data_IF_783349866573
#
_entry.id   IF_783349866573
#
_cell.length_a   1.000
_cell.length_b   1.000
_cell.length_c   1.000
_cell.angle_alpha   90.00
_cell.angle_beta   90.00
_cell.angle_gamma   90.00
#
_symmetry.space_group_name_H-M   'P 1'
#
loop_
_entity.id
_entity.type
_entity.pdbx_description
1 polymer ?
#
# COMPACT_ATOMS: atom_id res chain seq x y z
N UNK A 1 5.22 10.32 30.39
CA UNK A 1 3.84 11.18 30.47
C UNK A 1 2.53 10.36 29.30
N UNK A 2 1.75 9.87 29.61
CA UNK A 2 0.72 9.69 28.37
C UNK A 2 0.34 10.86 27.17
N UNK A 3 0.61 10.31 26.30
CA UNK A 3 0.33 10.59 25.02
C UNK A 3 -1.29 10.72 24.72
N UNK A 4 -1.82 12.14 24.41
CA UNK A 4 -2.87 11.86 24.32
C UNK A 4 -3.21 11.14 22.78
N UNK A 5 -4.08 10.31 22.14
CA UNK A 5 -5.21 9.55 21.13
C UNK A 5 -6.08 10.15 20.85
N UNK A 6 -5.99 10.19 19.46
CA UNK A 6 -6.98 11.65 18.64
C UNK A 6 -6.99 10.54 16.75
N UNK A 7 -8.18 10.35 17.09
CA UNK A 7 -9.00 9.31 16.22
C UNK A 7 -9.71 10.57 15.48
N UNK A 8 -9.15 10.09 14.20
CA UNK A 8 -9.62 11.19 12.78
C UNK A 8 -9.76 10.45 12.08
N UNK A 9 -11.02 10.64 10.78
CA UNK A 9 -11.44 10.14 9.67
C UNK A 9 -11.11 10.85 8.75
N UNK A 10 -10.64 10.18 8.09
CA UNK A 10 -9.85 11.19 6.09
C UNK A 10 -10.35 10.72 5.27
N UNK A 11 -10.86 11.43 4.12
CA UNK A 11 -11.37 10.99 2.75
C UNK A 11 -10.41 10.65 1.74
N UNK A 12 -10.05 10.11 1.35
CA UNK A 12 -9.48 10.17 -0.26
C UNK A 12 -11.03 10.25 -1.16
N UNK A 13 -10.92 11.52 -1.80
CA UNK A 13 -11.82 11.48 -2.40
C UNK A 13 -12.13 11.63 -3.87
N UNK A 14 -12.15 10.58 -4.70
CA UNK A 14 -11.90 10.73 -5.96
C UNK A 14 -12.84 10.66 -6.97
N UNK A 15 -12.71 11.49 -8.01
CA UNK A 15 -13.34 11.78 -9.22
C UNK A 15 -13.96 11.29 -10.30
N UNK A 16 -14.47 11.11 -11.01
CA UNK A 16 -14.42 10.53 -12.23
C UNK A 16 -13.34 10.54 -13.22
N UNK A 17 -12.37 11.33 -13.64
CA UNK A 17 -10.97 11.19 -14.23
C UNK A 17 -10.24 10.63 -13.76
N UNK A 18 -10.43 9.82 -12.34
CA UNK A 18 -9.50 9.36 -11.24
C UNK A 18 -8.46 10.08 -10.14
N UNK A 19 -8.68 11.24 -10.70
CA UNK A 19 -8.38 12.43 -9.42
C UNK A 19 -8.49 12.55 -8.32
N UNK A 20 -7.76 12.74 -7.32
CA UNK A 20 -7.91 12.93 -5.92
C UNK A 20 -8.04 14.17 -5.94
N UNK A 21 -8.98 14.51 -4.27
CA UNK A 21 -9.05 15.83 -3.94
C UNK A 21 -8.53 16.21 -2.38
N UNK A 22 -6.86 17.14 -2.61
CA UNK A 22 -6.43 17.23 -1.60
C UNK A 22 -7.06 18.61 -1.06
N UNK A 23 -6.84 18.91 0.09
CA UNK A 23 -6.55 20.23 0.81
C UNK A 23 -5.58 20.56 1.54
N UNK A 24 -5.43 22.01 1.58
CA UNK A 24 -3.99 22.52 2.48
C UNK A 24 -4.76 23.10 3.25
N UNK A 25 -3.43 22.88 4.61
CA UNK A 25 -3.84 23.02 5.92
C UNK A 25 -4.01 24.57 6.53
N UNK A 26 -4.71 25.17 6.92
CA UNK A 26 -4.12 26.77 7.40
C UNK A 26 -2.88 26.60 8.46
N UNK A 27 -2.01 27.47 7.82
CA UNK A 27 -0.64 27.46 8.24
C UNK A 27 -0.46 27.65 9.68
N UNK A 28 -1.72 28.19 10.60
CA UNK A 28 -2.15 28.51 12.16
C UNK A 28 -1.71 26.75 12.80
N UNK A 29 -2.48 25.70 12.47
CA UNK A 29 -2.60 24.30 12.32
C UNK A 29 -1.60 23.97 13.11
N UNK A 30 -1.42 22.52 13.55
CA UNK A 30 0.29 21.32 13.54
C UNK A 30 -0.24 20.78 12.44
N UNK A 31 1.55 21.09 11.59
CA UNK A 31 1.95 20.67 10.19
C UNK A 31 1.07 21.76 9.21
N UNK A 32 0.88 23.00 10.13
CA UNK A 32 0.52 24.12 9.02
C UNK A 32 1.36 24.17 7.58
N UNK A 33 0.35 24.86 6.15
CA UNK A 33 0.90 24.51 5.15
C UNK A 33 1.20 23.75 3.92
N UNK A 34 1.08 22.49 4.56
CA UNK A 34 1.02 21.09 3.77
C UNK A 34 -0.52 20.58 3.34
N UNK A 35 -0.28 19.98 2.01
CA UNK A 35 -1.69 18.95 1.77
C UNK A 35 -1.95 17.82 2.78
N UNK A 36 -3.04 17.90 2.61
CA UNK A 36 -3.49 16.62 3.29
C UNK A 36 -4.89 15.81 2.96
N UNK A 37 -5.53 15.01 3.04
CA UNK A 37 -6.91 14.47 2.75
C UNK A 37 -7.62 14.87 3.91
N UNK A 38 -9.24 15.50 3.19
CA UNK A 38 -9.95 16.22 3.91
C UNK A 38 -10.62 15.39 5.26
N UNK A 39 -10.87 15.87 6.32
CA UNK A 39 -11.59 15.25 7.15
C UNK A 39 -11.15 15.22 8.21
N UNK A 40 -11.76 14.78 9.87
CA UNK A 40 -11.92 15.62 10.89
C UNK A 40 -11.82 14.62 12.07
N UNK A 41 -11.90 15.07 13.39
CA UNK A 41 -11.81 13.90 14.77
C UNK A 41 -13.24 13.66 14.57
N UNK A 42 -13.13 11.81 14.79
CA UNK A 42 -14.27 11.44 15.50
C UNK A 42 -14.53 11.70 16.79
N UNK A 43 -15.91 12.34 16.68
CA UNK A 43 -16.30 12.71 18.06
C UNK A 43 -17.09 11.78 19.00
N UNK A 44 -16.87 11.95 20.08
CA UNK A 44 -18.07 10.88 21.07
C UNK A 44 -19.24 10.63 20.71
N UNK A 45 -19.14 8.99 20.20
CA UNK A 45 -20.55 8.61 20.11
C UNK A 45 -20.85 8.54 18.10
N UNK A 46 -19.79 9.05 17.41
CA UNK A 46 -20.09 8.58 15.97
C UNK A 46 -19.13 7.76 15.62
N UNK A 47 -19.76 7.02 14.56
CA UNK A 47 -19.02 6.00 13.52
C UNK A 47 -17.88 6.91 12.91
N UNK A 48 -16.92 6.26 12.27
CA UNK A 48 -15.98 6.59 10.78
C UNK A 48 -16.67 7.09 10.35
N UNK A 49 -17.40 6.52 9.74
CA UNK A 49 -18.37 7.03 8.43
C UNK A 49 -20.06 8.24 8.80
N UNK A 50 -20.29 8.16 9.99
CA UNK A 50 -20.68 9.57 10.65
C UNK A 50 -19.78 10.88 10.52
N UNK A 51 -18.56 10.71 10.99
CA UNK A 51 -17.55 11.96 11.31
C UNK A 51 -17.36 12.33 9.84
N UNK A 52 -16.51 11.13 9.03
CA UNK A 52 -16.54 11.59 7.92
C UNK A 52 -17.44 12.19 7.15
N UNK A 53 -18.48 11.64 6.74
CA UNK A 53 -19.61 12.62 5.70
C UNK A 53 -20.29 13.71 6.70
N UNK A 54 -19.93 14.03 7.82
CA UNK A 54 -19.76 15.85 8.53
C UNK A 54 -18.88 16.29 8.36
N UNK A 55 -17.78 15.99 8.78
CA UNK A 55 -16.69 16.72 8.13
C UNK A 55 -16.49 17.11 6.73
N UNK A 56 -16.46 16.53 5.65
CA UNK A 56 -16.46 16.30 4.47
C UNK A 56 -18.05 17.23 3.76
N UNK A 57 -19.00 17.27 4.64
CA UNK A 57 -20.10 18.34 4.88
C UNK A 57 -19.81 19.83 5.21
N UNK A 58 -18.80 20.43 5.83
CA UNK A 58 -18.03 21.28 6.73
C UNK A 58 -17.30 21.69 6.06
N UNK A 59 -16.37 20.92 5.61
CA UNK A 59 -15.10 21.96 4.69
C UNK A 59 -15.11 21.78 3.71
N UNK A 60 -15.96 20.86 2.37
CA UNK A 60 -16.20 21.02 1.62
C UNK A 60 -17.36 20.83 1.38
N UNK A 61 -18.45 21.33 1.45
CA UNK A 61 -19.69 21.10 1.42
C UNK A 61 -20.21 20.22 0.08
N UNK A 62 -19.92 18.75 0.46
CA UNK A 62 -20.71 18.01 -0.18
C UNK A 62 -20.73 16.50 1.08
N UNK A 63 -22.19 15.77 -0.05
CA UNK A 63 -22.52 14.07 0.48
C UNK A 63 -22.19 13.37 -0.24
N UNK A 64 -21.09 12.38 1.07
CA UNK A 64 -21.01 11.22 0.94
C UNK A 64 -22.16 10.24 0.48
N UNK A 65 -21.69 9.78 -0.94
CA UNK A 65 -23.14 8.93 -1.39
C UNK A 65 -22.46 7.13 -1.06
N UNK A 66 -20.96 7.03 -1.79
CA UNK A 66 -20.27 5.77 -1.66
C UNK A 66 -18.71 5.94 -0.99
N UNK A 67 -18.80 5.40 0.34
CA UNK A 67 -17.50 5.19 0.90
C UNK A 67 -17.00 3.80 1.03
N UNK A 68 -15.61 3.37 0.69
CA UNK A 68 -14.98 2.36 0.83
C UNK A 68 -13.94 2.54 1.94
N UNK A 69 -13.32 1.55 3.04
CA UNK A 69 -12.32 1.83 3.91
C UNK A 69 -11.11 1.59 2.94
N UNK A 70 -10.10 2.09 3.38
CA UNK A 70 -8.38 1.98 2.81
C UNK A 70 -7.56 1.62 2.93
N UNK A 71 -7.20 2.42 4.52
CA UNK A 71 -6.14 2.01 5.04
C UNK A 71 -6.59 2.85 6.48
N UNK A 72 -6.23 2.32 7.40
CA UNK A 72 -5.80 2.30 8.93
C UNK A 72 -4.34 2.71 9.35
N UNK A 73 -4.25 3.48 10.34
CA UNK A 73 -2.80 3.99 10.15
C UNK A 73 -2.64 4.55 11.88
N UNK A 74 -1.97 4.20 12.81
CA UNK A 74 -1.47 4.52 13.98
C UNK A 74 -0.23 5.56 13.69
N UNK A 75 0.10 6.38 14.02
CA UNK A 75 0.99 7.36 13.78
C UNK A 75 1.78 8.28 14.69
N UNK A 76 3.00 7.63 15.61
CA UNK A 76 2.93 8.42 16.92
C UNK A 76 4.02 10.25 16.55
N UNK A 77 3.07 10.94 16.60
CA UNK A 77 4.09 12.33 16.88
C UNK A 77 4.84 12.44 18.18
N UNK A 78 6.00 12.69 18.19
CA UNK A 78 6.21 13.44 19.77
C UNK A 78 5.29 13.88 20.99
N UNK A 79 4.12 14.84 20.32
CA UNK A 79 3.07 15.13 21.85
C UNK A 79 1.85 13.99 21.31
N UNK A 80 1.58 13.61 20.69
CA UNK A 80 0.45 12.91 20.70
C UNK A 80 0.58 11.53 19.63
N UNK A 81 -0.52 10.61 19.88
CA UNK A 81 -0.76 9.72 18.80
C UNK A 81 -1.83 9.82 18.31
N UNK A 82 -2.17 9.90 16.61
CA UNK A 82 -2.96 10.23 15.68
C UNK A 82 -3.48 8.63 15.15
N UNK A 83 -4.85 8.53 15.24
CA UNK A 83 -5.33 7.30 14.45
C UNK A 83 -5.70 7.69 13.68
N UNK A 84 -5.37 7.80 12.13
CA UNK A 84 -6.19 7.78 10.99
C UNK A 84 -7.02 6.41 10.59
N UNK A 85 -8.38 6.72 10.55
CA UNK A 85 -9.51 5.92 9.44
C UNK A 85 -9.89 6.62 8.41
N UNK A 86 -9.14 6.15 7.38
CA UNK A 86 -9.21 6.79 5.72
C UNK A 86 -9.36 6.16 4.83
N UNK A 87 -11.07 6.58 4.11
CA UNK A 87 -11.81 5.87 3.54
C UNK A 87 -12.22 6.67 1.95
N UNK A 88 -11.80 5.83 0.96
CA UNK A 88 -11.79 6.14 -0.29
C UNK A 88 -13.35 6.66 -0.69
N UNK A 89 -13.66 7.59 -0.68
CA UNK A 89 -15.06 7.56 -1.69
C UNK A 89 -15.07 8.33 -3.19
N UNK A 90 -15.70 7.72 -3.65
CA UNK A 90 -16.22 7.19 -4.73
C UNK A 90 -17.19 7.92 -5.10
N UNK A 91 -18.15 8.53 -4.58
CA UNK A 91 -19.27 9.19 -4.83
C UNK A 91 -19.85 9.99 -4.07
N UNK A 92 -20.26 10.86 -4.55
CA UNK A 92 -20.51 12.21 -3.77
C UNK A 92 -21.14 12.96 -4.38
N UNK A 93 -22.19 13.81 -3.31
CA UNK A 93 -23.52 14.63 -4.45
C UNK A 93 -23.10 16.37 -3.95
N UNK A 94 -22.72 17.43 -4.67
CA UNK A 94 -22.49 19.09 -4.74
C UNK A 94 -20.84 18.83 -5.32
N UNK A 95 -21.05 20.28 -5.28
CA UNK A 95 -19.34 20.69 -5.91
C UNK A 95 -18.32 20.93 -4.82
N UNK A 96 -17.38 20.25 -5.04
CA UNK A 96 -16.09 20.86 -3.37
C UNK A 96 -16.18 21.80 -3.78
N UNK A 97 -15.66 22.38 -2.49
CA UNK A 97 -15.37 24.36 -2.48
C UNK A 97 -14.32 23.95 -1.23
N UNK A 98 -13.51 25.01 -0.68
CA UNK A 98 -12.65 25.42 0.29
C UNK A 98 -13.80 26.02 1.16
N UNK A 99 -15.01 25.36 2.19
CA UNK A 99 -15.98 25.80 2.82
C UNK A 99 -15.20 26.54 4.07
N UNK A 100 -14.25 26.19 4.50
CA UNK A 100 -13.54 26.53 5.43
C UNK A 100 -12.19 28.24 5.18
N UNK A 101 -12.02 28.25 3.53
CA UNK A 101 -11.26 28.93 3.38
C UNK A 101 -9.75 28.34 2.70
N UNK A 102 -10.08 27.22 3.43
CA UNK A 102 -8.66 26.55 2.67
C UNK A 102 -8.55 26.22 1.23
N UNK A 103 -7.47 26.13 0.57
CA UNK A 103 -7.26 25.86 -1.18
C UNK A 103 -7.57 24.55 -1.32
N UNK A 104 -7.63 23.74 -2.01
CA UNK A 104 -8.33 22.25 -2.58
C UNK A 104 -8.03 22.92 -4.05
N UNK A 105 -7.06 20.67 -4.35
CA UNK A 105 -6.92 20.84 -5.33
C UNK A 105 -7.54 19.39 -6.12
N UNK A 106 -7.75 18.86 -7.24
CA UNK A 106 -7.71 17.90 -7.82
C UNK A 106 -6.57 17.53 -8.62
N UNK A 107 -5.77 16.58 -7.89
CA UNK A 107 -4.48 15.84 -8.34
C UNK A 107 -4.53 14.51 -9.25
N UNK A 108 -3.63 14.29 -9.73
CA UNK A 108 -3.63 12.85 -10.49
C UNK A 108 -3.00 12.42 -9.50
N UNK A 109 -3.36 10.97 -8.93
CA UNK A 109 -2.56 9.72 -8.14
C UNK A 109 -1.00 9.97 -8.37
N UNK A 110 -0.69 9.64 -9.52
CA UNK A 110 0.55 9.57 -9.43
C UNK A 110 1.39 10.85 -9.45
N UNK A 111 0.95 11.97 -9.22
CA UNK A 111 1.28 13.08 -8.98
C UNK A 111 1.47 13.77 -7.37
N UNK A 112 1.04 12.73 -6.86
CA UNK A 112 0.54 12.82 -5.26
C UNK A 112 1.89 13.06 -4.43
N UNK A 113 2.73 12.33 -5.27
CA UNK A 113 4.34 12.19 -4.37
C UNK A 113 4.76 14.13 -4.41
N UNK A 114 4.43 15.04 -5.58
CA UNK A 114 5.06 16.35 -5.64
C UNK A 114 4.58 17.45 -4.66
N UNK A 115 3.48 16.65 -3.51
CA UNK A 115 2.84 17.47 -2.91
C UNK A 115 3.77 17.73 -1.39
N UNK A 116 3.70 18.56 -0.50
CA UNK A 116 4.06 18.11 0.90
C UNK A 116 3.19 17.86 2.14
N UNK A 117 2.95 16.43 2.23
CA UNK A 117 2.42 15.84 3.17
C UNK A 117 2.58 15.66 4.69
N UNK A 118 1.79 15.81 6.17
CA UNK A 118 2.26 15.35 7.04
C UNK A 118 2.81 13.36 7.06
N UNK A 119 3.90 13.33 7.71
CA UNK A 119 4.35 11.99 7.61
C UNK A 119 3.68 10.60 7.57
N UNK A 120 2.67 10.97 8.53
CA UNK A 120 1.31 9.89 8.63
C UNK A 120 0.53 9.78 7.51
N UNK A 121 0.54 10.97 6.32
CA UNK A 121 -0.04 10.57 5.03
C UNK A 121 0.35 9.83 4.17
N UNK A 122 1.57 9.62 4.32
CA UNK A 122 2.90 8.64 3.07
C UNK A 122 2.31 7.19 3.29
N UNK A 123 1.37 6.60 4.27
CA UNK A 123 1.10 4.98 3.63
C UNK A 123 -0.29 5.57 3.12
N UNK A 124 -0.70 6.12 2.99
CA UNK A 124 -2.34 6.66 2.16
C UNK A 124 -2.27 6.75 0.79
N UNK A 125 -1.21 7.52 0.15
CA UNK A 125 -0.42 7.71 -1.03
C UNK A 125 -0.26 6.50 -1.40
N UNK A 126 0.50 5.46 -0.66
CA UNK A 126 1.15 4.36 -1.23
C UNK A 126 -0.54 2.96 -1.45
N UNK A 127 -1.46 3.54 -0.41
CA UNK A 127 -2.15 2.86 -0.63
C UNK A 127 -3.64 3.19 -1.75
N UNK A 128 -3.05 4.53 -1.83
CA UNK A 128 -3.96 4.67 -3.07
C UNK A 128 -3.45 4.74 -4.50
N UNK A 129 -2.17 4.30 -4.90
CA UNK A 129 -1.54 3.71 -5.99
C UNK A 129 -1.17 2.40 -5.75
N UNK A 130 -1.33 1.88 -5.11
CA UNK A 130 -1.25 -0.27 -4.91
C UNK A 130 -2.22 -0.42 -5.48
N UNK A 131 -2.44 -1.71 -6.52
CA UNK A 131 -3.37 -2.32 -6.67
C UNK A 131 -3.78 -3.23 -5.58
N UNK A 132 -5.26 -3.88 -6.02
CA UNK A 132 -5.63 -4.93 -5.28
C UNK A 132 -4.81 -6.31 -5.42
N UNK A 133 -4.22 -6.44 -6.39
CA UNK A 133 -3.60 -7.94 -6.57
C UNK A 133 -2.09 -7.82 -6.87
N UNK A 134 -1.51 -8.92 -5.73
CA UNK A 134 0.28 -8.53 -5.97
C UNK A 134 0.41 -10.25 -6.36
N UNK A 135 0.74 -10.57 -7.50
CA UNK A 135 1.59 -11.67 -8.08
C UNK A 135 3.27 -11.95 -7.57
N UNK A 136 2.98 -12.81 -6.86
CA UNK A 136 4.12 -13.26 -6.94
C UNK A 136 4.18 -14.48 -7.66
N UNK A 137 5.66 -14.37 -8.66
CA UNK A 137 5.85 -15.21 -9.61
C UNK A 137 5.91 -17.30 -8.99
N UNK A 138 5.62 -18.04 -9.61
CA UNK A 138 6.24 -19.27 -8.95
C UNK A 138 7.35 -19.84 -10.02
N UNK A 139 7.05 -21.18 -10.07
CA UNK A 139 8.72 -21.69 -10.80
C UNK A 139 8.06 -21.52 -12.09
N UNK A 140 9.20 -21.86 -13.17
CA UNK A 140 8.88 -21.66 -14.61
C UNK A 140 10.09 -22.62 -14.82
N UNK A 141 10.01 -23.39 -16.83
CA UNK A 141 10.76 -24.16 -16.79
C UNK A 141 11.95 -23.43 -17.60
N UNK A 142 11.78 -21.73 -18.15
CA UNK A 142 12.89 -21.30 -18.84
C UNK A 142 12.44 -19.96 -19.50
N UNK A 143 13.27 -19.02 -19.36
CA UNK A 143 13.12 -17.43 -19.98
C UNK A 143 11.69 -17.51 -20.72
N UNK A 144 11.72 -18.04 -21.66
CA UNK A 144 10.15 -17.89 -22.85
C UNK A 144 8.82 -18.48 -21.44
N UNK A 145 9.39 -19.56 -21.03
CA UNK A 145 7.88 -19.83 -19.86
C UNK A 145 7.87 -18.71 -19.12
N UNK A 146 9.00 -18.14 -18.09
CA UNK A 146 8.67 -16.83 -17.17
C UNK A 146 7.69 -15.99 -18.40
N UNK A 147 8.73 -15.32 -19.35
CA UNK A 147 8.01 -14.16 -20.13
C UNK A 147 6.50 -14.36 -20.30
N UNK A 148 6.36 -15.33 -20.76
CA UNK A 148 4.75 -15.82 -21.39
C UNK A 148 4.13 -15.84 -19.97
N UNK A 149 4.03 -16.37 -19.56
CA UNK A 149 3.79 -16.30 -18.00
C UNK A 149 3.15 -14.89 -17.56
N UNK A 150 4.31 -14.02 -17.57
CA UNK A 150 4.30 -12.69 -17.20
C UNK A 150 3.30 -11.80 -18.02
N UNK A 151 3.23 -12.17 -18.96
CA UNK A 151 2.39 -11.91 -20.25
C UNK A 151 0.58 -11.61 -19.95
N UNK A 152 0.56 -13.13 -19.88
CA UNK A 152 -0.54 -14.09 -19.44
C UNK A 152 -1.27 -13.16 -17.90
N UNK A 153 -0.30 -13.07 -17.10
CA UNK A 153 -0.71 -12.77 -16.26
C UNK A 153 -1.18 -10.89 -16.33
N UNK A 154 -0.34 -10.31 -16.60
CA UNK A 154 -0.58 -8.57 -17.32
C UNK A 154 -1.87 -8.51 -17.69
N UNK A 155 -2.21 -9.63 -19.05
CA UNK A 155 -3.62 -9.44 -19.62
C UNK A 155 -4.44 -9.91 -18.88
N UNK A 156 -4.36 -10.45 -18.23
CA UNK A 156 -5.94 -10.66 -16.71
C UNK A 156 -5.94 -9.90 -15.71
N UNK A 157 -5.07 -8.47 -15.74
CA UNK A 157 -5.27 -7.58 -15.26
C UNK A 157 -4.13 -6.90 -13.71
N UNK A 158 -3.34 -7.72 -13.86
CA UNK A 158 -2.23 -8.09 -12.84
C UNK A 158 -1.35 -6.43 -12.94
N UNK A 159 -1.32 -5.62 -11.85
CA UNK A 159 -0.55 -4.97 -11.87
C UNK A 159 0.49 -4.37 -11.13
N UNK A 160 1.19 -5.31 -9.83
CA UNK A 160 2.06 -5.52 -9.53
C UNK A 160 2.53 -6.90 -9.33
N UNK A 161 4.09 -6.83 -9.60
CA UNK A 161 4.68 -8.43 -9.63
C UNK A 161 5.71 -8.25 -9.06
N UNK A 162 6.35 -9.38 -8.47
CA UNK A 162 7.55 -10.11 -7.43
C UNK A 162 8.14 -10.90 -8.73
N UNK A 163 9.05 -10.65 -8.88
CA UNK A 163 9.96 -11.74 -10.04
C UNK A 163 10.72 -12.24 -8.45
N UNK A 164 10.58 -13.71 -8.15
CA UNK A 164 10.83 -14.66 -8.04
C UNK A 164 11.39 -15.93 -7.93
N UNK A 165 12.43 -16.45 -7.34
CA UNK A 165 13.52 -17.89 -8.00
C UNK A 165 13.58 -17.98 -6.75
N UNK A 166 13.36 -19.31 -5.92
CA UNK A 166 13.96 -19.87 -5.54
C UNK A 166 15.27 -20.44 -4.88
N UNK A 167 16.04 -21.04 -6.59
CA UNK A 167 16.92 -21.94 -6.66
C UNK A 167 18.41 -21.11 -7.14
N UNK A 168 18.28 -20.12 -7.94
CA UNK A 168 19.27 -19.48 -8.79
C UNK A 168 19.22 -17.92 -8.83
N UNK A 169 20.46 -17.19 -9.17
CA UNK A 169 20.41 -15.84 -9.73
C UNK A 169 19.24 -16.04 -10.75
N UNK A 170 18.87 -15.20 -11.48
CA UNK A 170 17.74 -14.84 -12.42
C UNK A 170 18.74 -14.09 -13.34
N UNK A 171 18.82 -14.79 -14.32
CA UNK A 171 19.41 -14.29 -15.34
C UNK A 171 19.24 -12.96 -16.10
N UNK A 172 20.29 -12.02 -16.43
CA UNK A 172 20.37 -10.49 -16.07
C UNK A 172 19.46 -10.22 -17.54
N UNK A 173 19.57 -11.06 -18.65
CA UNK A 173 18.63 -10.77 -19.77
C UNK A 173 16.84 -11.24 -19.38
N UNK A 174 16.97 -12.13 -19.02
CA UNK A 174 15.64 -12.10 -18.24
C UNK A 174 14.73 -10.91 -17.40
N UNK A 175 15.46 -10.48 -16.50
CA UNK A 175 15.71 -9.63 -15.71
C UNK A 175 15.35 -8.04 -16.87
N UNK A 176 15.92 -7.87 -17.54
CA UNK A 176 16.14 -7.12 -18.63
C UNK A 176 14.47 -6.60 -19.50
N UNK A 177 14.31 -8.12 -20.23
CA UNK A 177 13.27 -8.36 -20.93
C UNK A 177 12.09 -8.15 -20.24
N UNK A 178 11.71 -8.56 -18.80
CA UNK A 178 10.53 -8.61 -18.19
C UNK A 178 10.52 -6.80 -17.69
N UNK A 179 11.60 -5.93 -17.19
CA UNK A 179 11.55 -4.62 -16.71
C UNK A 179 10.93 -3.84 -18.09
N UNK A 180 11.44 -4.07 -19.49
CA UNK A 180 11.15 -3.32 -20.42
C UNK A 180 10.10 -3.82 -20.81
N UNK A 181 8.95 -5.05 -20.33
CA UNK A 181 8.02 -5.10 -21.41
C UNK A 181 6.70 -4.55 -20.18
N UNK A 182 7.13 -4.43 -18.59
CA UNK A 182 6.27 -3.98 -17.67
C UNK A 182 6.44 -2.42 -17.73
N UNK A 183 7.44 -1.97 -18.06
CA UNK A 183 7.31 -0.32 -18.36
C UNK A 183 6.25 -0.04 -19.47
N UNK A 184 6.43 -0.85 -20.82
CA UNK A 184 5.78 -0.58 -21.49
C UNK A 184 3.98 -0.73 -21.17
N UNK A 185 3.49 -1.57 -20.42
CA UNK A 185 2.64 -2.11 -20.07
C UNK A 185 2.04 -1.45 -18.86
N UNK A 186 3.24 -0.47 -18.39
CA UNK A 186 2.43 0.23 -16.67
C UNK A 186 2.04 -0.53 -15.86
N UNK A 187 3.14 -1.53 -15.55
CA UNK A 187 3.28 -2.66 -14.53
C UNK A 187 4.52 -2.62 -13.45
N UNK A 188 4.17 -2.35 -12.31
CA UNK A 188 5.08 -2.63 -11.62
C UNK A 188 5.90 -3.42 -11.12
N UNK A 189 7.18 -3.77 -11.82
CA UNK A 189 7.94 -5.10 -11.19
C UNK A 189 9.22 -5.08 -10.06
N UNK A 190 8.67 -5.59 -8.88
CA UNK A 190 9.79 -5.97 -7.79
C UNK A 190 10.35 -7.17 -8.29
N UNK A 191 11.85 -6.68 -7.03
CA UNK A 191 12.72 -7.93 -7.71
C UNK A 191 12.96 -8.76 -6.27
N UNK A 192 13.22 -9.72 -6.28
CA UNK A 192 13.86 -10.32 -4.38
C UNK A 192 15.65 -9.51 -4.34
N UNK A 193 15.78 -9.16 -3.99
CA UNK A 193 17.03 -8.16 -3.16
C UNK A 193 18.09 -9.57 -3.66
N UNK A 194 18.18 -10.73 -2.80
CA UNK A 194 19.28 -11.41 -2.61
C UNK A 194 19.28 -12.14 -3.94
N UNK A 195 18.74 -11.92 -5.28
CA UNK A 195 18.58 -12.49 -6.52
C UNK A 195 19.56 -11.44 -7.44
N UNK A 196 19.47 -10.44 -7.13
CA UNK A 196 20.20 -9.30 -8.13
C UNK A 196 21.76 -8.51 -7.62
N UNK A 197 22.17 -8.53 -8.57
CA UNK A 197 22.73 -7.18 -8.03
C UNK A 197 22.28 -6.16 -8.21
N UNK A 198 23.61 -4.84 -7.90
CA UNK A 198 22.99 -3.19 -7.30
C UNK A 198 22.64 -2.92 -8.95
N UNK A 199 23.18 -3.01 -9.84
CA UNK A 199 23.12 -2.54 -11.20
C UNK A 199 21.75 -2.97 -11.59
N UNK A 200 21.29 -3.79 -11.22
CA UNK A 200 19.87 -4.39 -11.67
C UNK A 200 18.50 -3.54 -11.08
N UNK A 201 18.96 -2.20 -10.09
CA UNK A 201 17.83 -1.57 -9.48
C UNK A 201 17.72 0.14 -10.26
N UNK A 202 18.53 0.14 -11.55
CA UNK A 202 18.56 1.56 -12.33
C UNK A 202 18.14 0.65 -13.61
N UNK A 203 17.65 0.06 -13.98
CA UNK A 203 16.86 -0.53 -14.97
C UNK A 203 15.74 -0.14 -15.30
N UNK A 204 15.46 0.76 -16.35
CA UNK A 204 13.93 1.32 -16.38
C UNK A 204 12.96 0.15 -16.25
N UNK A 205 11.97 -0.08 -15.46
CA UNK A 205 11.03 -0.90 -15.29
C UNK A 205 11.32 -1.87 -14.61
N UNK A 206 11.94 -1.79 -13.59
CA UNK A 206 12.12 -1.63 -12.05
C UNK A 206 11.74 -0.74 -11.25
N UNK A 207 10.77 -1.55 -10.19
CA UNK A 207 9.74 -0.42 -9.51
C UNK A 207 10.16 -0.99 -8.06
N UNK A 208 11.31 -1.69 -7.70
CA UNK A 208 11.46 -1.68 -6.39
C UNK A 208 12.21 -3.18 -6.20
N UNK A 209 12.06 -3.24 -4.60
CA UNK A 209 12.60 -4.84 -4.11
C UNK A 209 11.71 -5.36 -3.11
N UNK A 210 11.44 -6.29 -2.86
CA UNK A 210 11.15 -7.10 -1.54
C UNK A 210 11.91 -7.60 -1.41
N UNK A 211 12.02 -7.44 0.05
CA UNK A 211 12.88 -8.05 1.09
C UNK A 211 12.20 -9.69 1.56
N UNK A 212 12.91 -10.37 1.77
CA UNK A 212 12.85 -11.53 2.59
C UNK A 212 12.67 -10.85 4.72
N UNK A 213 11.85 -12.23 5.00
CA UNK A 213 12.37 -11.70 6.88
C UNK A 213 14.06 -11.50 7.42
N UNK A 214 14.76 -12.69 6.80
CA UNK A 214 16.12 -12.40 7.17
C UNK A 214 16.72 -10.82 6.37
N UNK A 215 16.04 -10.71 5.28
CA UNK A 215 16.97 -9.22 4.71
C UNK A 215 16.05 -8.08 5.35
N UNK A 216 15.04 -8.34 5.97
CA UNK A 216 13.97 -7.03 6.48
C UNK A 216 14.96 -6.67 8.21
N UNK A 217 15.23 -8.35 8.60
CA UNK A 217 15.66 -7.85 10.63
C UNK A 217 17.18 -7.65 9.97
N UNK A 218 17.83 -7.84 9.38
CA UNK A 218 19.43 -7.84 9.04
C UNK A 218 19.24 -6.36 8.28
N UNK A 219 18.68 -5.64 7.82
CA UNK A 219 18.35 -4.48 6.84
C UNK A 219 18.61 -3.47 7.86
N UNK A 220 18.92 -1.33 7.15
CA UNK A 220 19.30 -1.13 8.05
C UNK A 220 18.32 0.43 7.37
N UNK A 221 18.11 1.38 7.74
CA UNK A 221 17.52 2.68 7.27
C UNK A 221 17.91 3.29 6.32
N UNK A 222 19.70 3.53 6.00
CA UNK A 222 20.35 3.61 5.30
C UNK A 222 20.24 3.11 3.98
N UNK A 223 19.81 2.06 3.79
CA UNK A 223 20.11 1.14 2.91
C UNK A 223 18.46 1.40 2.07
N UNK A 224 17.83 1.42 2.97
CA UNK A 224 15.76 1.47 2.56
C UNK A 224 15.97 3.00 1.68
N UNK A 225 16.28 3.97 2.55
CA UNK A 225 16.38 5.49 2.58
C UNK A 225 17.08 5.69 0.95
N UNK A 226 18.00 4.92 0.66
CA UNK A 226 19.19 4.75 -0.64
C UNK A 226 17.77 4.14 -1.82
N UNK A 227 17.03 3.19 -1.98
CA UNK A 227 16.11 3.01 -2.39
C UNK A 227 15.05 3.50 -3.12
N UNK A 228 14.38 4.31 -1.79
CA UNK A 228 13.24 5.77 -1.81
C UNK A 228 13.83 6.40 -2.64
N UNK A 229 15.07 7.09 -2.43
CA UNK A 229 15.59 8.36 -3.17
C UNK A 229 15.94 7.88 -4.34
N UNK A 230 16.06 6.17 -4.88
CA UNK A 230 15.62 6.26 -6.16
C UNK A 230 14.43 6.06 -6.70
N UNK A 231 13.73 6.09 -6.01
CA UNK A 231 12.05 6.00 -6.71
C UNK A 231 11.43 4.35 -6.80
N UNK A 232 12.30 3.87 -5.86
CA UNK A 232 12.30 2.17 -5.66
C UNK A 232 11.44 2.30 -4.51
N UNK A 233 10.13 1.39 -5.00
CA UNK A 233 9.31 0.46 -3.62
C UNK A 233 10.51 -0.53 -2.99
N UNK A 234 10.07 -0.35 -1.66
CA UNK A 234 10.42 -1.35 -0.48
C UNK A 234 9.36 -1.84 0.05
N UNK A 235 9.35 -3.07 -0.37
CA UNK A 235 8.06 -3.86 0.08
C UNK A 235 8.97 -5.19 1.23
N UNK A 236 8.59 -6.02 1.89
CA UNK A 236 9.05 -6.97 2.66
C UNK A 236 7.98 -8.20 2.71
N UNK A 237 8.37 -9.64 3.30
CA UNK A 237 7.33 -10.46 3.71
C UNK A 237 7.11 -10.09 5.12
N UNK A 238 6.41 -10.50 6.11
CA UNK A 238 6.21 -10.23 7.49
C UNK A 238 4.73 -11.66 8.00
N UNK A 239 5.45 -12.15 9.23
CA UNK A 239 4.61 -13.32 9.38
C UNK A 239 4.14 -12.91 10.95
N UNK A 240 4.57 -12.35 12.03
CA UNK A 240 4.18 -11.84 13.06
C UNK A 240 4.70 -9.78 13.61
N UNK A 241 4.22 -9.94 14.94
CA UNK A 241 4.13 -8.68 14.90
C UNK A 241 5.52 -7.76 15.16
N UNK A 242 6.68 -8.63 15.19
CA UNK A 242 7.77 -7.99 15.27
C UNK A 242 8.65 -7.83 14.22
N UNK A 243 8.28 -8.68 12.82
CA UNK A 243 8.77 -8.54 11.88
C UNK A 243 7.99 -7.13 11.39
N UNK A 244 6.80 -6.95 11.87
CA UNK A 244 5.67 -5.79 11.28
C UNK A 244 6.14 -4.11 11.86
N UNK A 245 6.58 -4.20 13.40
CA UNK A 245 7.69 -3.59 13.92
C UNK A 245 8.75 -2.54 13.31
N UNK A 246 9.40 -3.85 12.94
CA UNK A 246 10.35 -3.69 12.19
C UNK A 246 10.34 -2.95 10.85
N UNK A 247 9.40 -3.44 10.01
CA UNK A 247 9.31 -3.00 8.93
C UNK A 247 8.48 -1.38 9.22
N UNK A 248 8.02 -0.93 10.15
CA UNK A 248 7.46 0.03 10.55
C UNK A 248 8.86 1.15 10.83
N UNK A 249 9.95 0.43 11.62
CA UNK A 249 10.78 1.41 11.97
C UNK A 249 11.46 1.76 10.40
N UNK A 250 11.42 0.81 9.62
CA UNK A 250 12.32 1.07 8.19
C UNK A 250 11.48 2.32 7.51
N UNK A 251 10.37 2.34 7.35
CA UNK A 251 9.06 3.28 6.72
C UNK A 251 8.84 2.72 5.59
N UNK A 252 8.66 1.19 5.20
CA UNK A 252 8.15 0.37 4.02
C UNK A 252 7.16 0.69 3.64
N UNK A 253 7.28 1.13 1.95
CA UNK A 253 6.29 1.10 1.45
C UNK A 253 5.13 -0.02 1.27
N UNK A 254 5.13 -1.02 1.89
CA UNK A 254 4.18 -2.05 1.82
C UNK A 254 4.80 -3.14 2.32
N UNK A 255 3.97 -3.97 2.86
CA UNK A 255 4.48 -5.62 3.36
C UNK A 255 3.35 -6.66 2.76
N UNK A 256 3.69 -7.77 3.18
CA UNK A 256 2.86 -9.12 2.94
C UNK A 256 2.97 -9.44 4.35
N UNK A 257 1.61 -10.17 4.12
CA UNK A 257 1.31 -10.98 5.94
C UNK A 257 0.98 -12.51 5.20
N UNK A 258 1.72 -13.21 5.96
CA UNK A 258 1.39 -14.65 5.38
C UNK A 258 1.88 -15.73 6.81
N UNK A 259 1.26 -16.96 6.60
CA UNK A 259 0.10 -17.06 5.44
C UNK A 259 -1.27 -16.84 6.22
N UNK A 260 -2.01 -16.90 5.54
CA UNK A 260 -3.29 -16.15 6.28
C UNK A 260 -4.10 -17.87 6.50
N UNK A 261 -3.87 -18.40 5.40
CA UNK A 261 -4.66 -20.13 5.10
C UNK A 261 -3.40 -20.72 4.99
N UNK A 262 -3.88 -22.21 5.44
CA UNK A 262 -2.89 -22.81 5.08
C UNK A 262 -2.45 -23.36 4.01
N UNK A 263 -0.91 -23.62 3.24
CA UNK A 263 -1.11 -22.99 1.94
C UNK A 263 0.15 -24.69 2.02
N UNK A 264 0.21 -25.40 0.64
CA UNK A 264 0.96 -26.32 0.22
C UNK A 264 2.16 -26.18 0.24
N UNK A 265 2.53 -24.67 -0.32
CA UNK A 265 4.29 -24.22 0.09
C UNK A 265 4.88 -24.08 2.08
N UNK A 266 3.94 -24.80 2.67
CA UNK A 266 4.08 -24.65 3.85
C UNK A 266 3.44 -26.05 4.46
N UNK A 267 3.28 -27.52 3.96
CA UNK A 267 2.56 -28.51 5.07
C UNK A 267 2.94 -28.31 6.31
N UNK A 268 1.19 -28.35 6.39
CA UNK A 268 1.41 -28.39 8.35
C UNK A 268 1.39 -26.91 9.28
N UNK A 269 1.72 -26.10 8.59
CA UNK A 269 1.44 -24.91 9.23
C UNK A 269 0.29 -25.10 9.26
N UNK A 270 -0.60 -24.19 10.44
CA UNK A 270 -1.76 -23.49 10.27
C UNK A 270 -1.43 -22.02 9.97
N UNK A 271 -2.43 -21.51 9.38
CA UNK A 271 -2.42 -20.21 8.64
C UNK A 271 -2.93 -19.30 10.17
N UNK A 272 -2.82 -18.08 10.19
CA UNK A 272 -2.76 -17.24 10.42
C UNK A 272 -4.16 -16.82 11.28
N UNK A 273 -5.27 -17.33 10.02
CA UNK A 273 -6.52 -16.44 9.99
C UNK A 273 -6.76 -15.21 9.92
N UNK A 274 -8.29 -15.18 9.90
CA UNK A 274 -8.78 -13.43 9.08
C UNK A 274 -8.36 -12.76 10.88
N UNK A 275 -8.88 -13.67 12.03
CA UNK A 275 -9.28 -12.60 13.22
C UNK A 275 -7.54 -12.33 13.73
N UNK A 276 -6.57 -13.18 13.37
CA UNK A 276 -5.22 -12.53 13.48
C UNK A 276 -4.73 -11.67 12.67
N UNK A 277 -5.05 -11.90 11.59
CA UNK A 277 -4.37 -10.92 10.27
C UNK A 277 -4.92 -9.76 10.85
N UNK A 278 -6.09 -9.39 11.12
CA UNK A 278 -7.17 -8.14 10.85
C UNK A 278 -6.40 -7.56 12.31
N UNK A 279 -5.85 -8.33 13.76
CA UNK A 279 -4.46 -7.72 14.79
C UNK A 279 -3.99 -7.73 14.41
N UNK A 280 -3.05 -7.97 13.57
CA UNK A 280 -1.45 -7.73 12.86
C UNK A 280 -1.73 -6.75 12.08
N UNK A 281 -2.36 -6.41 11.14
CA UNK A 281 -2.70 -5.46 9.86
C UNK A 281 -2.52 -4.44 10.73
N UNK A 282 -3.67 -4.09 11.79
CA UNK A 282 -3.73 -2.88 12.77
C UNK A 282 -2.37 -2.45 13.56
N UNK A 283 -1.44 -3.15 13.48
CA UNK A 283 0.09 -2.62 13.98
C UNK A 283 1.06 -2.25 12.89
N UNK A 284 0.11 -2.49 11.60
CA UNK A 284 1.56 -2.05 10.40
C UNK A 284 0.82 -0.50 10.49
N UNK A 285 2.17 0.19 9.79
CA UNK A 285 2.14 1.62 9.62
C UNK A 285 2.34 1.69 7.70
N UNK A 286 1.98 0.61 6.65
CA UNK A 286 1.83 0.95 5.78
C UNK A 286 0.95 0.02 5.55
N UNK A 287 0.99 -0.05 3.84
CA UNK A 287 -0.48 -0.90 2.95
C UNK A 287 -0.04 -2.29 3.40
N UNK A 288 -1.06 -3.17 3.56
CA UNK A 288 -0.64 -5.22 3.38
C UNK A 288 -1.21 -5.45 2.62
N UNK A 289 -0.62 -6.76 2.24
CA UNK A 289 -1.09 -7.24 1.53
C UNK A 289 -1.57 -8.74 2.25
N UNK A 290 -2.49 -9.52 2.14
CA UNK A 290 -2.53 -10.73 2.98
C UNK A 290 -2.06 -11.61 1.41
N UNK A 291 -1.48 -12.80 2.37
CA UNK A 291 -0.57 -14.05 1.35
C UNK A 291 -0.43 -14.97 2.01
N UNK A 292 -1.10 -16.25 1.08
CA UNK A 292 -1.32 -17.60 1.86
C UNK A 292 -2.50 -18.59 1.66
N UNK A 293 -2.34 -19.28 0.59
CA UNK A 293 -4.11 -20.00 0.53
C UNK A 293 -5.00 -18.78 -0.28
N UNK A 294 -5.16 -18.05 -0.88
CA UNK A 294 -5.86 -17.00 -1.27
C UNK A 294 -5.94 -16.81 -2.43
N UNK A 295 -7.23 -16.38 -3.28
CA UNK A 295 -7.43 -16.10 -4.61
C UNK A 295 -7.76 -14.90 -4.57
N UNK A 296 -8.29 -14.22 -5.90
CA UNK A 296 -9.27 -13.11 -6.46
C UNK A 296 -10.64 -12.67 -5.58
N UNK A 297 -10.99 -13.95 -5.33
CA UNK A 297 -11.88 -14.18 -4.16
C UNK A 297 -12.11 -13.54 -2.99
N UNK A 298 -10.99 -13.46 -2.53
CA UNK A 298 -10.63 -13.65 -1.14
C UNK A 298 -10.91 -11.93 -1.10
N UNK A 299 -10.52 -11.23 -2.01
CA UNK A 299 -10.45 -9.30 -1.48
C UNK A 299 -11.50 -8.84 -0.81
N UNK A 300 -12.56 -9.33 -1.16
CA UNK A 300 -13.39 -8.58 -0.10
C UNK A 300 -13.07 -8.78 0.96
N UNK A 301 -12.99 -9.78 1.43
CA UNK A 301 -12.44 -9.93 2.88
C UNK A 301 -11.31 -9.56 3.26
N UNK A 302 -10.03 -9.50 2.83
CA UNK A 302 -8.82 -8.86 3.17
C UNK A 302 -9.18 -7.26 3.66
N UNK A 303 -9.92 -6.91 2.59
CA UNK A 303 -10.35 -5.46 2.87
C UNK A 303 -10.93 -5.42 3.78
N UNK A 304 -12.03 -6.15 4.19
CA UNK A 304 -12.63 -5.98 5.76
C UNK A 304 -11.67 -5.92 6.76
N UNK A 305 -11.08 -6.86 6.80
CA UNK A 305 -9.69 -6.73 7.82
C UNK A 305 -8.43 -5.91 7.48
N UNK A 306 -8.77 -4.94 7.04
CA UNK A 306 -8.06 -3.45 6.97
C UNK A 306 -6.44 -3.58 5.74
N UNK A 307 -6.80 -5.00 5.03
CA UNK A 307 -5.86 -5.37 4.10
C UNK A 307 -5.57 -4.53 2.12
N UNK A 308 -4.78 -4.04 1.87
CA UNK A 308 -4.43 -3.35 0.81
C UNK A 308 -5.03 -4.35 -0.35
N UNK A 309 -5.16 -5.65 -0.21
CA UNK A 309 -5.78 -6.58 -1.14
C UNK A 309 -5.03 -7.77 -0.69
N UNK A 310 -5.07 -8.63 -1.75
CA UNK A 310 -4.19 -10.10 -1.63
C UNK A 310 -2.87 -10.66 -2.55
N UNK A 311 -1.96 -10.93 -1.84
CA UNK A 311 -1.22 -11.70 -2.48
C UNK A 311 -1.41 -12.79 -3.13
N UNK A 312 -0.52 -13.52 -4.15
CA UNK A 312 -1.03 -15.06 -4.55
C UNK A 312 0.26 -15.53 -4.79
N UNK A 313 0.80 -16.39 -5.26
CA UNK A 313 1.71 -17.31 -6.22
C UNK A 313 0.65 -18.32 -7.20
N UNK A 314 0.02 -19.75 -6.79
CA UNK A 314 -0.37 -20.43 -7.55
C UNK A 314 -1.52 -20.16 -8.44
N UNK A 315 -2.36 -18.98 -7.15
CA UNK A 315 -3.67 -18.45 -8.13
C UNK A 315 -3.79 -17.65 -8.84
N UNK A 316 -2.60 -16.69 -8.93
CA UNK A 316 -2.50 -15.49 -9.89
C UNK A 316 -1.61 -15.56 -11.06
N UNK A 317 -0.24 -16.70 -10.82
CA UNK A 317 0.66 -17.27 -11.55
C UNK A 317 0.13 -18.90 -12.81
N UNK A 318 0.09 -17.83 -13.99
CA UNK A 318 -1.06 -18.56 -15.08
C UNK A 318 0.13 -20.01 -15.53
N UNK A 319 -0.70 -20.96 -15.73
CA UNK A 319 0.11 -21.93 -16.09
C UNK A 319 0.54 -22.39 -17.05
#
# INVERSE_FOLDING_TARGET
MYKKSIQVAAAAIINTSGEVLIAKRPDDKHQGGKWEFPGGKIEQGETVLDALTRELHEELAIQVVTANPLIQITYEYPEKIVQLDVWQVTEFSGDPIGNEGQSIQWVAKTQLFNFQFPPANRPILQALLLPDYYLISGDFEDQADCLRRVQAAIASGIKLIQLRTTEKPIPLDLVKALADYCYQTNVQLLIKQSNCSREIYNLKGISGVHLTVAELMDCNGAVITQYQKQGCLVAASCHNAEEIVKANALALDFITLSPIQPTASHPGQLGLGWKTAQQLIKLAQCPVYCLGGLSSSDVGQARQVGSQGVAGISQFWPS
#
